data_IF_763685876064
#
_entry.id   IF_763685876064
#
_cell.length_a   1.000
_cell.length_b   1.000
_cell.length_c   1.000
_cell.angle_alpha   90.00
_cell.angle_beta   90.00
_cell.angle_gamma   90.00
#
_symmetry.space_group_name_H-M   'P 1'
#
loop_
_entity.id
_entity.type
_entity.pdbx_description
1 polymer ?
#
# COMPACT_ATOMS: atom_id res chain seq x y z
N UNK A 1 26.74 10.36 76.29
CA UNK A 1 27.63 9.18 75.20
C UNK A 1 26.80 9.05 74.29
N UNK A 2 27.41 9.14 72.93
CA UNK A 2 26.71 8.67 71.90
C UNK A 2 25.94 7.76 71.47
N UNK A 3 24.30 7.69 71.25
CA UNK A 3 23.76 6.75 70.09
C UNK A 3 23.91 6.93 68.38
N UNK A 4 24.59 5.58 68.13
CA UNK A 4 24.52 4.91 66.59
C UNK A 4 22.93 4.83 66.44
N UNK A 5 22.49 5.43 65.33
CA UNK A 5 21.08 5.01 64.54
C UNK A 5 22.04 4.59 63.35
N UNK A 6 21.62 3.36 63.14
CA UNK A 6 21.85 2.80 61.85
C UNK A 6 20.36 3.03 61.10
N UNK A 7 20.59 3.80 59.50
CA UNK A 7 19.74 4.25 58.97
C UNK A 7 19.83 2.97 57.33
N UNK A 8 18.99 2.04 57.74
CA UNK A 8 18.51 1.03 56.33
C UNK A 8 18.08 1.81 55.28
N UNK A 9 19.39 2.08 54.22
CA UNK A 9 18.71 3.04 52.50
C UNK A 9 18.69 1.54 52.39
N UNK A 10 17.06 1.37 52.01
CA UNK A 10 16.57 0.57 51.28
C UNK A 10 16.60 1.01 49.57
N UNK A 11 17.46 0.60 48.65
CA UNK A 11 17.62 0.47 47.27
C UNK A 11 16.90 0.12 46.79
N UNK A 12 15.68 0.86 46.64
CA UNK A 12 14.36 -0.08 45.42
C UNK A 12 15.28 -0.12 44.21
N UNK A 13 15.33 -1.07 43.67
CA UNK A 13 15.73 -1.40 42.56
C UNK A 13 14.46 -1.49 41.74
N UNK A 14 14.12 -0.21 40.57
CA UNK A 14 13.22 -0.48 39.68
C UNK A 14 13.92 -1.45 39.01
N UNK A 15 13.11 -2.41 38.35
CA UNK A 15 12.98 -3.33 37.56
C UNK A 15 12.37 -2.72 36.50
N UNK A 16 12.48 -2.23 35.55
CA UNK A 16 12.21 -1.54 34.29
C UNK A 16 11.80 -3.22 33.45
N UNK A 17 10.15 -3.40 33.65
CA UNK A 17 10.02 -4.84 33.07
C UNK A 17 9.66 -3.59 31.55
N UNK A 18 10.81 -4.43 30.79
CA UNK A 18 11.00 -3.92 29.19
C UNK A 18 9.27 -4.82 28.81
N UNK A 19 8.81 -3.77 28.37
CA UNK A 19 7.24 -4.33 27.97
C UNK A 19 8.00 -5.17 26.77
N UNK A 20 6.96 -6.51 26.31
CA UNK A 20 7.59 -7.38 25.51
C UNK A 20 6.82 -6.57 24.23
N UNK A 21 7.88 -6.40 23.56
CA UNK A 21 7.12 -5.29 21.40
C UNK A 21 5.88 -6.96 21.41
N UNK A 22 5.28 -6.38 20.97
CA UNK A 22 4.11 -7.09 20.65
C UNK A 22 4.57 -7.14 19.30
N UNK A 23 4.91 -8.35 18.73
CA UNK A 23 5.10 -9.11 17.03
C UNK A 23 4.22 -9.62 16.08
N UNK A 24 3.84 -8.86 15.11
CA UNK A 24 2.35 -8.97 14.55
C UNK A 24 3.15 -9.85 13.32
N UNK A 25 2.32 -10.61 12.13
CA UNK A 25 2.68 -11.18 11.34
C UNK A 25 2.07 -10.64 9.90
N UNK A 26 2.48 -9.68 8.93
CA UNK A 26 1.68 -9.04 7.66
C UNK A 26 2.02 -10.31 6.83
N UNK A 27 1.04 -10.53 6.38
CA UNK A 27 1.02 -11.43 4.96
C UNK A 27 1.03 -10.41 3.89
N UNK A 28 1.80 -10.40 2.72
CA UNK A 28 1.64 -10.04 1.88
C UNK A 28 1.45 -10.81 0.57
N UNK A 29 0.41 -11.28 -0.56
CA UNK A 29 0.32 -12.06 -1.80
C UNK A 29 0.06 -10.67 -2.47
N UNK A 30 0.94 -11.10 -3.83
CA UNK A 30 0.94 -10.36 -5.12
C UNK A 30 0.61 -11.31 -5.85
N UNK A 31 -0.14 -10.83 -6.68
CA UNK A 31 -1.22 -11.88 -7.96
C UNK A 31 -1.45 -11.62 -9.05
N UNK A 32 -0.94 -12.30 -10.19
CA UNK A 32 -0.99 -11.93 -11.42
C UNK A 32 -1.39 -13.27 -12.02
N UNK A 33 -2.91 -12.81 -13.10
CA UNK A 33 -3.62 -14.72 -13.20
C UNK A 33 -3.54 -15.49 -12.26
N UNK A 34 -2.99 -16.54 -12.68
CA UNK A 34 -3.04 -17.82 -11.76
C UNK A 34 -1.52 -17.59 -11.05
N UNK A 35 -0.77 -16.97 -11.18
CA UNK A 35 0.37 -16.91 -10.09
C UNK A 35 0.43 -16.63 -9.20
N UNK A 36 0.86 -16.60 -7.84
CA UNK A 36 0.48 -15.87 -6.58
C UNK A 36 2.44 -15.68 -6.06
N UNK A 37 2.46 -14.77 -5.23
CA UNK A 37 3.75 -14.54 -5.15
C UNK A 37 3.76 -14.15 -3.46
N UNK A 38 3.79 -14.72 -2.30
CA UNK A 38 3.84 -14.46 -1.14
C UNK A 38 4.66 -14.74 0.21
N UNK A 39 4.46 -13.82 0.90
CA UNK A 39 5.69 -13.85 2.39
C UNK A 39 5.45 -13.23 3.20
N UNK A 40 5.25 -13.95 4.59
CA UNK A 40 4.93 -13.32 5.73
C UNK A 40 6.24 -12.58 7.00
N UNK A 41 5.88 -11.39 6.83
CA UNK A 41 7.10 -10.70 7.35
C UNK A 41 6.32 -10.36 8.78
N UNK A 42 7.30 -11.10 9.89
CA UNK A 42 7.22 -10.43 10.95
C UNK A 42 7.78 -8.81 11.52
N UNK A 43 6.84 -8.50 12.22
CA UNK A 43 6.66 -6.79 12.30
C UNK A 43 6.24 -6.34 13.98
N UNK A 44 7.00 -5.21 14.53
CA UNK A 44 6.74 -5.06 15.50
C UNK A 44 6.08 -3.60 15.32
N UNK A 45 5.17 -3.18 16.08
CA UNK A 45 4.29 -2.08 16.33
C UNK A 45 5.40 -0.97 16.79
N UNK A 46 5.15 0.09 15.63
CA UNK A 46 6.12 1.19 15.74
C UNK A 46 7.25 0.95 14.80
N UNK A 47 7.58 -0.15 14.52
CA UNK A 47 9.21 -0.10 13.51
C UNK A 47 8.86 -0.60 12.19
N UNK A 48 9.44 -0.03 11.49
CA UNK A 48 9.94 -0.66 10.44
C UNK A 48 10.34 -2.23 10.20
N UNK A 49 9.74 -3.03 9.28
CA UNK A 49 10.63 -4.44 8.80
C UNK A 49 10.33 -4.01 7.43
N UNK A 50 11.47 -5.28 7.12
CA UNK A 50 12.10 -5.16 5.63
C UNK A 50 12.13 -6.73 5.59
N UNK A 51 11.76 -7.17 4.12
CA UNK A 51 12.19 -8.37 3.50
C UNK A 51 12.66 -8.13 2.05
N UNK A 52 13.71 -8.41 1.20
CA UNK A 52 14.40 -8.41 0.18
C UNK A 52 14.27 -9.92 -0.15
N UNK A 53 14.10 -10.89 -0.71
CA UNK A 53 14.70 -12.20 -2.04
C UNK A 53 13.63 -12.78 -2.14
N UNK A 54 13.35 -13.91 -2.09
CA UNK A 54 12.61 -15.25 -2.84
C UNK A 54 11.39 -15.03 -2.10
N UNK A 55 10.45 -14.85 -2.63
CA UNK A 55 8.85 -14.90 -1.82
C UNK A 55 8.51 -16.51 -2.17
N UNK A 56 7.63 -17.30 -1.40
CA UNK A 56 6.76 -18.34 -1.94
C UNK A 56 6.01 -18.53 -2.79
N UNK A 57 6.26 -18.85 -4.09
CA UNK A 57 5.47 -18.85 -5.38
C UNK A 57 4.89 -20.00 -5.35
N UNK A 58 2.97 -19.88 -5.85
CA UNK A 58 1.96 -20.73 -6.35
C UNK A 58 1.47 -20.50 -7.29
N UNK A 59 1.58 -21.20 -8.07
CA UNK A 59 1.24 -21.16 -9.90
C UNK A 59 2.51 -21.45 -10.91
N UNK A 60 2.19 -21.90 -11.88
CA UNK A 60 3.85 -21.88 -13.06
C UNK A 60 4.49 -20.89 -13.64
N UNK A 61 4.57 -19.73 -12.79
CA UNK A 61 5.13 -17.96 -12.95
C UNK A 61 6.57 -18.24 -12.79
N UNK A 62 7.51 -17.36 -13.17
CA UNK A 62 8.83 -17.15 -13.31
C UNK A 62 8.70 -16.82 -11.71
N UNK A 63 10.07 -17.16 -11.44
CA UNK A 63 11.04 -17.12 -10.51
C UNK A 63 10.98 -15.34 -10.59
N UNK A 64 10.84 -14.52 -9.28
CA UNK A 64 10.59 -13.30 -8.91
C UNK A 64 11.37 -12.93 -7.30
N UNK A 65 12.20 -12.58 -7.13
CA UNK A 65 12.42 -11.54 -6.42
C UNK A 65 11.45 -10.87 -5.42
N UNK A 66 11.02 -10.59 -4.32
CA UNK A 66 10.04 -9.62 -3.86
C UNK A 66 11.14 -9.04 -2.74
N UNK A 67 10.70 -7.53 -2.83
CA UNK A 67 11.06 -6.22 -1.53
C UNK A 67 9.88 -5.85 -1.47
N UNK A 68 9.97 -6.27 -0.17
CA UNK A 68 8.97 -5.43 0.73
C UNK A 68 9.19 -4.90 1.95
N UNK A 69 8.76 -3.72 2.12
CA UNK A 69 8.82 -2.58 3.32
C UNK A 69 7.70 -2.51 4.20
N UNK A 70 7.53 -2.60 5.37
CA UNK A 70 6.22 -2.52 6.42
C UNK A 70 6.61 -1.34 7.45
N UNK A 71 5.60 -0.80 7.86
CA UNK A 71 5.77 -0.27 8.94
C UNK A 71 4.13 -0.26 10.10
N UNK A 72 3.92 -0.78 10.94
CA UNK A 72 2.98 -1.06 11.71
C UNK A 72 2.67 -0.17 12.56
N UNK A 73 1.34 0.69 12.36
CA UNK A 73 1.19 1.90 13.49
C UNK A 73 0.14 1.02 14.66
N UNK A 74 0.27 1.47 16.02
CA UNK A 74 -0.32 2.00 16.72
C UNK A 74 -2.04 1.49 16.63
N UNK A 75 -2.35 0.55 17.09
CA UNK A 75 -3.95 0.64 16.42
C UNK A 75 -5.13 1.61 17.26
N UNK A 76 -6.09 1.64 15.96
CA UNK A 76 -6.87 2.68 16.81
C UNK A 76 -8.13 2.60 16.37
N UNK A 77 -9.15 1.95 17.42
CA UNK A 77 -10.31 1.81 16.81
C UNK A 77 -10.54 0.49 16.54
N UNK A 78 -9.31 -0.50 16.85
CA UNK A 78 -9.65 -1.63 16.74
C UNK A 78 -8.80 -1.98 15.25
N UNK A 79 -8.34 -1.00 14.81
CA UNK A 79 -7.78 -1.28 13.53
C UNK A 79 -6.68 -0.99 13.59
N UNK A 80 -5.79 -1.81 12.59
CA UNK A 80 -3.80 -1.29 12.55
C UNK A 80 -4.01 0.12 11.16
N UNK A 81 -3.09 0.80 11.24
CA UNK A 81 -2.41 1.22 9.80
C UNK A 81 -0.87 0.29 9.77
N UNK A 82 -1.25 0.14 8.48
CA UNK A 82 0.13 -0.51 7.70
C UNK A 82 0.54 0.09 6.78
N UNK A 83 1.60 1.32 6.67
CA UNK A 83 2.28 1.70 5.64
C UNK A 83 2.67 0.82 5.18
N UNK A 84 3.63 0.42 3.71
CA UNK A 84 3.76 -0.76 2.74
C UNK A 84 4.58 0.02 1.28
N UNK A 85 5.70 -0.53 1.05
CA UNK A 85 6.05 -0.38 -0.02
C UNK A 85 6.26 -2.28 -0.57
N UNK A 86 6.08 -2.29 -1.75
CA UNK A 86 6.49 -3.92 -2.43
C UNK A 86 6.67 -3.89 -4.05
N UNK A 87 7.22 -4.84 -3.98
CA UNK A 87 7.80 -4.50 -5.35
C UNK A 87 8.23 -6.19 -5.83
N UNK A 88 8.28 -6.49 -6.70
CA UNK A 88 8.51 -7.88 -7.75
C UNK A 88 9.65 -7.55 -8.87
N UNK A 89 10.44 -8.22 -8.67
CA UNK A 89 11.72 -7.95 -9.52
C UNK A 89 10.90 -8.49 -11.00
N UNK A 90 11.53 -7.98 -12.22
CA UNK A 90 11.77 -8.75 -13.52
C UNK A 90 13.10 -9.04 -13.83
N UNK A 91 13.02 -9.63 -14.30
CA UNK A 91 14.78 -10.04 -15.63
C UNK A 91 15.36 -8.85 -15.30
N UNK A 92 14.92 -7.52 -16.12
CA UNK A 92 15.60 -6.82 -15.58
C UNK A 92 15.53 -5.57 -14.13
N UNK A 93 16.13 -5.61 -13.41
CA UNK A 93 15.86 -5.08 -11.92
C UNK A 93 15.79 -3.59 -11.89
N UNK A 94 16.06 -2.92 -12.87
CA UNK A 94 15.53 -1.46 -12.76
C UNK A 94 14.08 -1.89 -13.81
N UNK A 95 13.22 -2.34 -14.40
CA UNK A 95 12.43 -2.42 -14.53
C UNK A 95 11.04 -3.67 -13.96
N UNK A 96 11.14 -3.44 -12.78
CA UNK A 96 10.26 -4.16 -11.87
C UNK A 96 8.70 -4.33 -12.63
N UNK A 97 8.69 -5.41 -13.05
CA UNK A 97 6.75 -5.66 -13.37
C UNK A 97 5.95 -4.64 -12.32
N UNK A 98 5.67 -4.79 -11.15
CA UNK A 98 4.80 -4.20 -10.18
C UNK A 98 5.78 -3.74 -9.33
N UNK A 99 5.51 -2.23 -8.96
CA UNK A 99 5.91 -1.35 -7.23
C UNK A 99 4.52 -0.80 -7.42
N UNK A 100 4.47 -0.80 -5.93
CA UNK A 100 3.64 0.06 -5.73
C UNK A 100 3.58 0.23 -3.75
N UNK A 101 3.49 1.60 -3.61
CA UNK A 101 3.61 1.83 -2.10
C UNK A 101 2.17 2.69 -2.01
N UNK A 102 1.60 2.56 0.23
CA UNK A 102 0.81 3.50 0.17
C UNK A 102 0.33 2.82 1.57
N UNK A 103 -0.91 3.35 1.78
CA UNK A 103 -1.22 3.02 3.61
C UNK A 103 -2.59 2.51 3.41
N UNK A 104 -2.56 1.53 4.21
CA UNK A 104 -4.07 0.74 3.92
C UNK A 104 -4.37 0.49 5.83
N UNK A 105 -5.93 0.38 5.74
CA UNK A 105 -6.02 -0.07 7.65
C UNK A 105 -6.44 -1.64 7.73
N UNK A 106 -5.86 -2.50 8.18
CA UNK A 106 -6.06 -3.59 9.11
C UNK A 106 -6.81 -3.65 9.77
N UNK A 107 -7.48 -5.10 9.72
CA UNK A 107 -7.90 -5.63 11.10
C UNK A 107 -6.92 -7.41 10.82
N UNK A 108 -6.78 -7.43 11.82
CA UNK A 108 -6.01 -9.08 12.10
C UNK A 108 -6.94 -10.08 11.43
N UNK A 109 -6.73 -11.20 11.14
CA UNK A 109 -7.28 -12.07 10.33
C UNK A 109 -8.44 -11.78 9.02
N UNK A 110 -8.44 -10.23 8.70
CA UNK A 110 -9.39 -9.74 7.90
C UNK A 110 -8.17 -9.70 6.29
N UNK A 111 -7.78 -10.09 5.26
CA UNK A 111 -7.12 -9.26 4.32
C UNK A 111 -7.64 -8.11 3.69
N UNK A 112 -6.88 -7.36 2.95
CA UNK A 112 -7.26 -6.15 2.24
C UNK A 112 -6.67 -6.08 0.74
N UNK A 113 -7.72 -5.64 -0.01
CA UNK A 113 -7.12 -5.79 -1.42
C UNK A 113 -6.35 -4.07 -1.82
N UNK A 114 -5.29 -4.08 -1.42
CA UNK A 114 -4.46 -2.84 -1.30
C UNK A 114 -4.62 -2.11 -2.58
N UNK A 115 -3.98 -3.07 -3.52
CA UNK A 115 -3.77 -2.31 -4.94
C UNK A 115 -4.33 -3.43 -6.10
N UNK A 116 -4.89 -3.24 -6.75
CA UNK A 116 -4.97 -3.52 -8.10
C UNK A 116 -4.01 -2.28 -9.57
N UNK A 117 -2.95 -3.17 -10.21
CA UNK A 117 -2.84 -2.16 -11.28
C UNK A 117 -1.81 -3.07 -12.12
N UNK A 118 -2.81 -3.15 -13.65
CA UNK A 118 -1.75 -3.20 -15.10
C UNK A 118 -1.59 -4.98 -14.63
N UNK A 119 -3.13 -5.73 -14.34
CA UNK A 119 -3.08 -7.17 -13.78
C UNK A 119 -2.67 -7.82 -12.69
N UNK A 120 -1.96 -7.21 -11.96
CA UNK A 120 -1.48 -7.31 -10.58
C UNK A 120 -2.47 -7.00 -9.72
N UNK A 121 -2.83 -7.58 -8.76
CA UNK A 121 -3.11 -7.51 -7.19
C UNK A 121 -2.69 -7.75 -6.28
N UNK A 122 -2.30 -6.42 -4.83
CA UNK A 122 -1.69 -6.61 -4.06
C UNK A 122 -2.43 -7.04 -2.83
N UNK A 123 -2.66 -8.05 -2.12
CA UNK A 123 -3.47 -7.92 -0.91
C UNK A 123 -3.00 -8.28 0.28
N UNK A 124 -3.08 -7.71 1.21
CA UNK A 124 -2.00 -7.42 2.64
C UNK A 124 -3.24 -8.33 4.16
N UNK A 125 -2.57 -8.79 4.65
CA UNK A 125 -3.05 -9.27 5.69
C UNK A 125 -2.35 -9.16 7.52
N UNK A 126 -3.19 -8.66 7.72
CA UNK A 126 -2.30 -8.77 9.55
C UNK A 126 -2.79 -10.27 9.96
N UNK A 127 -2.12 -11.04 10.54
CA UNK A 127 -2.44 -12.20 10.92
C UNK A 127 -2.53 -12.05 12.21
N UNK A 128 -3.61 -12.71 12.82
CA UNK A 128 -3.76 -13.17 14.00
C UNK A 128 -5.74 -13.32 14.40
N UNK A 129 -6.03 -12.77 15.29
CA UNK A 129 -7.68 -13.51 15.22
C UNK A 129 -8.06 -11.50 16.34
N UNK A 130 -8.90 -11.19 15.01
CA UNK A 130 -9.92 -9.75 15.93
C UNK A 130 -10.34 -9.95 16.96
N UNK A 131 -9.85 -9.08 18.15
CA UNK A 131 -11.21 -9.29 19.45
C UNK A 131 -12.12 -8.30 18.67
N UNK A 132 -13.26 -8.81 18.94
CA UNK A 132 -14.70 -8.38 18.95
C UNK A 132 -15.19 -7.27 17.32
N UNK A 133 -16.57 -7.12 18.10
CA UNK A 133 -17.31 -6.35 16.11
C UNK A 133 -15.94 -4.82 16.30
N UNK A 134 -15.16 -4.89 15.34
CA UNK A 134 -15.13 -3.71 14.91
C UNK A 134 -16.55 -3.01 13.97
N UNK A 135 -17.55 -2.13 14.30
CA UNK A 135 -18.34 -1.43 13.54
C UNK A 135 -17.49 -0.50 11.99
N UNK A 136 -17.44 -0.68 11.26
CA UNK A 136 -16.74 -0.23 9.96
C UNK A 136 -17.29 -1.19 8.49
N UNK A 137 -17.09 -0.25 7.53
CA UNK A 137 -17.41 -0.61 6.35
C UNK A 137 -15.89 -0.54 5.70
N UNK A 138 -15.81 -1.44 4.87
CA UNK A 138 -14.01 -1.57 4.39
C UNK A 138 -13.00 -0.37 4.27
N UNK A 139 -12.50 -0.39 3.69
CA UNK A 139 -11.42 0.11 3.55
C UNK A 139 -12.10 1.11 2.45
N UNK A 140 -12.03 2.44 1.92
CA UNK A 140 -12.81 3.01 0.97
C UNK A 140 -11.80 2.73 -0.50
N UNK A 141 -12.91 3.04 -1.41
CA UNK A 141 -11.45 2.16 -2.73
C UNK A 141 -11.76 3.38 -3.79
N UNK A 142 -10.20 3.84 -4.28
CA UNK A 142 -10.38 4.62 -5.57
C UNK A 142 -10.02 4.05 -6.77
N UNK A 143 -11.09 3.83 -7.36
CA UNK A 143 -10.92 3.25 -8.88
C UNK A 143 -9.95 4.06 -9.72
N UNK A 144 -9.17 3.91 -10.53
CA UNK A 144 -8.76 4.97 -11.12
C UNK A 144 -8.15 4.39 -12.40
N UNK A 145 -7.94 5.20 -13.54
CA UNK A 145 -7.40 4.70 -14.96
C UNK A 145 -7.07 5.40 -16.15
N UNK A 146 -6.08 4.69 -16.63
CA UNK A 146 -5.51 5.96 -17.81
C UNK A 146 -6.25 5.12 -19.40
N UNK A 147 -6.87 5.73 -19.94
CA UNK A 147 -7.49 5.48 -21.41
C UNK A 147 -6.81 5.87 -21.98
N UNK A 148 -5.87 5.62 -23.64
CA UNK A 148 -5.27 5.57 -24.59
C UNK A 148 -5.97 4.98 -26.07
N UNK A 149 -6.66 5.88 -26.39
CA UNK A 149 -7.14 4.96 -27.68
C UNK A 149 -8.01 3.67 -27.36
N UNK A 150 -7.80 2.49 -27.22
CA UNK A 150 -8.35 1.01 -26.90
C UNK A 150 -7.76 0.89 -25.61
N UNK A 151 -6.29 0.87 -25.67
CA UNK A 151 -5.56 0.58 -24.30
C UNK A 151 -6.32 1.31 -22.83
N UNK A 152 -6.01 0.65 -21.69
CA UNK A 152 -6.68 1.25 -20.93
C UNK A 152 -5.63 0.36 -19.86
N UNK A 153 -4.97 1.40 -18.56
CA UNK A 153 -4.31 1.39 -17.63
C UNK A 153 -4.77 1.25 -16.14
N UNK A 154 -5.73 0.41 -15.96
CA UNK A 154 -5.93 0.52 -14.35
C UNK A 154 -5.36 0.67 -13.14
N UNK A 155 -5.95 1.45 -12.13
CA UNK A 155 -4.87 1.32 -10.99
C UNK A 155 -5.89 1.72 -9.89
N UNK A 156 -6.19 0.89 -9.32
CA UNK A 156 -7.10 0.94 -7.88
C UNK A 156 -6.16 0.41 -6.51
N UNK A 157 -6.92 1.40 -5.72
CA UNK A 157 -6.29 1.27 -4.52
C UNK A 157 -6.98 1.41 -2.99
N UNK A 158 -7.13 0.42 -2.20
CA UNK A 158 -7.67 0.68 -0.84
C UNK A 158 -7.07 2.22 -0.42
N UNK A 159 -7.67 3.06 0.46
CA UNK A 159 -6.98 4.08 0.58
C UNK A 159 -7.50 4.80 2.21
N UNK A 160 -6.84 5.53 2.46
CA UNK A 160 -7.35 6.42 4.08
C UNK A 160 -6.75 7.83 3.19
N UNK A 161 -7.95 8.99 4.17
CA UNK A 161 -7.56 10.24 3.53
C UNK A 161 -6.32 10.83 3.84
N UNK A 162 -5.95 11.87 3.28
CA UNK A 162 -4.65 12.44 3.53
C UNK A 162 -3.31 11.56 3.21
N UNK A 163 -3.47 10.36 2.79
CA UNK A 163 -2.24 9.61 2.50
C UNK A 163 -2.11 9.34 0.78
N UNK A 164 -0.17 9.07 0.90
CA UNK A 164 0.05 9.21 -0.39
C UNK A 164 0.12 7.88 -0.92
N UNK A 165 -0.04 7.63 -2.36
CA UNK A 165 -0.40 6.25 -3.14
C UNK A 165 0.36 5.96 -4.36
N UNK A 166 1.22 5.09 -5.06
CA UNK A 166 1.40 4.73 -5.70
C UNK A 166 2.20 3.39 -6.37
N UNK A 167 1.92 3.52 -7.85
CA UNK A 167 1.93 2.16 -8.77
C UNK A 167 3.13 2.22 -9.96
N UNK A 168 3.84 1.55 -10.13
CA UNK A 168 4.41 1.92 -11.42
C UNK A 168 4.59 0.20 -11.65
N UNK A 169 4.45 0.41 -13.14
CA UNK A 169 4.32 -0.85 -13.75
C UNK A 169 4.95 -1.01 -15.03
N UNK A 170 5.80 -2.08 -15.22
CA UNK A 170 6.81 -2.23 -16.63
C UNK A 170 6.58 -3.50 -16.97
N UNK A 171 5.93 -3.17 -18.50
CA UNK A 171 6.20 -4.10 -19.80
C UNK A 171 6.52 -4.03 -21.20
N UNK A 172 6.50 -5.42 -21.60
CA UNK A 172 6.93 -5.20 -22.97
C UNK A 172 8.58 -5.66 -22.63
N UNK A 173 9.28 -5.92 -23.82
CA UNK A 173 10.92 -6.42 -24.23
C UNK A 173 11.59 -5.45 -24.85
N UNK A 174 13.02 -5.76 -24.82
CA UNK A 174 13.50 -5.20 -25.53
C UNK A 174 13.67 -3.39 -25.49
N UNK A 175 13.84 -2.67 -26.56
CA UNK A 175 13.70 -1.31 -26.25
C UNK A 175 12.60 -0.33 -26.42
N UNK A 176 11.00 -1.36 -26.31
CA UNK A 176 10.02 -1.50 -26.63
C UNK A 176 9.32 -1.24 -25.05
N UNK A 177 10.33 -1.31 -24.16
CA UNK A 177 9.55 -1.17 -22.42
C UNK A 177 8.41 0.04 -22.44
N UNK A 178 7.22 -0.22 -22.09
CA UNK A 178 6.08 0.73 -21.68
C UNK A 178 5.98 0.64 -20.26
N UNK A 179 5.79 1.58 -20.01
CA UNK A 179 6.22 2.55 -18.45
C UNK A 179 4.91 3.11 -18.01
N UNK A 180 4.04 2.82 -16.88
CA UNK A 180 3.14 3.16 -16.59
C UNK A 180 3.22 3.46 -15.36
N UNK A 181 2.94 4.84 -14.27
CA UNK A 181 3.42 5.10 -13.27
C UNK A 181 1.96 6.16 -12.78
N UNK A 182 1.42 5.98 -11.73
CA UNK A 182 0.71 6.87 -11.41
C UNK A 182 1.16 7.37 -9.38
N UNK A 183 0.54 8.08 -9.41
CA UNK A 183 0.76 8.92 -7.61
C UNK A 183 -0.54 9.05 -7.45
N UNK A 184 -0.95 9.34 -5.80
CA UNK A 184 -2.72 9.86 -5.64
C UNK A 184 -2.44 9.61 -4.78
N UNK A 185 -2.96 11.44 -4.12
CA UNK A 185 -3.34 11.83 -2.54
C UNK A 185 -4.69 12.13 -2.77
N UNK A 186 -5.38 11.62 -1.78
CA UNK A 186 -7.09 11.38 -1.60
C UNK A 186 -7.33 12.63 -0.48
N UNK A 187 -7.25 13.85 -0.35
CA UNK A 187 -7.38 15.18 0.85
C UNK A 187 -8.68 14.33 1.59
N UNK A 188 -8.54 14.85 3.11
CA UNK A 188 -9.91 14.55 4.17
C UNK A 188 -11.26 15.34 3.10
N UNK A 189 -12.13 14.47 3.40
CA UNK A 189 -13.74 14.96 2.96
C UNK A 189 -14.07 16.27 3.42
N UNK A 190 -14.31 17.20 2.87
CA UNK A 190 -15.67 18.18 2.83
C UNK A 190 -16.42 17.88 3.98
N UNK A 191 -17.33 18.86 4.28
CA UNK A 191 -18.98 19.12 5.24
C UNK A 191 -19.53 18.08 3.90
N UNK A 192 -20.09 18.43 2.89
CA UNK A 192 -20.69 18.02 1.87
C UNK A 192 -19.97 16.58 1.18
N UNK A 193 -18.86 15.71 2.37
CA UNK A 193 -18.42 14.13 1.57
C UNK A 193 -17.77 14.33 0.54
N UNK A 194 -17.47 15.68 -0.62
CA UNK A 194 -16.88 15.75 -1.19
C UNK A 194 -15.47 16.05 -1.04
N UNK A 195 -14.19 15.59 -1.88
CA UNK A 195 -13.49 15.73 -1.59
C UNK A 195 -11.88 15.21 -2.91
N UNK A 196 -11.41 16.39 -2.93
CA UNK A 196 -10.21 16.54 -3.71
C UNK A 196 -9.16 15.55 -4.00
N UNK A 197 -9.00 14.77 -4.97
CA UNK A 197 -7.80 13.77 -5.28
C UNK A 197 -6.82 14.49 -6.10
N UNK A 198 -5.61 14.47 -5.46
CA UNK A 198 -4.16 15.20 -6.61
C UNK A 198 -3.67 13.64 -7.01
N UNK A 199 -3.49 14.09 -8.02
CA UNK A 199 -2.57 12.77 -9.75
C UNK A 199 -1.56 13.46 -9.87
N UNK A 200 -0.89 12.29 -9.61
CA UNK A 200 0.20 12.59 -11.09
C UNK A 200 0.28 11.50 -12.13
N UNK A 201 0.30 11.08 -12.81
CA UNK A 201 0.73 10.23 -14.42
C UNK A 201 1.37 10.00 -14.95
N UNK A 202 2.24 9.40 -15.46
CA UNK A 202 3.22 9.01 -17.01
C UNK A 202 3.26 7.60 -17.42
N UNK A 203 2.99 7.78 -18.37
CA UNK A 203 2.71 6.94 -19.53
C UNK A 203 4.05 6.96 -20.52
N UNK A 204 4.61 6.12 -21.14
CA UNK A 204 5.90 6.02 -21.63
C UNK A 204 5.85 4.70 -22.55
N UNK A 205 6.60 4.49 -23.48
CA UNK A 205 6.89 3.56 -24.52
C UNK A 205 8.31 3.72 -25.05
N UNK A 206 9.33 2.93 -24.44
CA UNK A 206 10.43 3.25 -24.87
C UNK A 206 11.07 4.51 -24.37
N UNK A 207 11.54 5.76 -25.38
CA UNK A 207 11.96 6.95 -24.68
C UNK A 207 10.08 7.55 -25.08
N UNK A 208 9.44 7.31 -25.92
CA UNK A 208 8.31 8.18 -26.15
C UNK A 208 7.41 8.42 -25.06
N UNK A 209 7.05 9.58 -24.77
CA UNK A 209 6.18 9.97 -23.84
C UNK A 209 4.79 10.28 -24.36
N UNK A 210 4.32 8.78 -24.29
CA UNK A 210 2.17 8.83 -24.55
C UNK A 210 1.43 9.64 -24.00
N UNK A 211 1.82 9.63 -22.63
CA UNK A 211 1.00 10.80 -21.61
C UNK A 211 1.55 11.19 -20.28
N UNK A 212 0.93 12.23 -19.82
CA UNK A 212 1.59 13.11 -18.64
C UNK A 212 0.80 13.87 -18.29
N UNK A 213 0.10 13.79 -16.92
CA UNK A 213 -0.17 15.22 -16.11
C UNK A 213 0.10 14.61 -15.24
N UNK A 214 -0.72 16.33 -14.45
CA UNK A 214 -0.33 16.42 -12.91
C UNK A 214 -1.81 17.28 -12.94
N UNK A 215 -3.01 17.15 -11.51
CA UNK A 215 -3.83 17.47 -11.82
C UNK A 215 -4.82 17.15 -10.13
N UNK A 216 -5.96 18.00 -10.35
CA UNK A 216 -6.71 17.37 -9.31
C UNK A 216 -8.33 17.24 -9.39
N UNK A 217 -8.79 16.30 -9.47
CA UNK A 217 -10.43 15.64 -9.49
C UNK A 217 -10.88 15.88 -8.13
N UNK A 218 -12.29 16.65 -8.63
CA UNK A 218 -13.50 16.55 -7.01
C UNK A 218 -13.84 15.52 -7.23
N UNK A 219 -14.03 14.46 -5.87
CA UNK A 219 -14.56 13.00 -6.27
C UNK A 219 -15.63 12.92 -5.34
N UNK A 220 -16.88 12.29 -5.02
CA UNK A 220 -17.78 11.99 -3.98
C UNK A 220 -17.89 10.31 -3.73
N UNK A 221 -17.98 9.72 -2.62
CA UNK A 221 -18.02 8.45 -3.01
C UNK A 221 -19.89 8.04 -2.88
N UNK A 222 -19.55 7.14 -3.82
CA UNK A 222 -20.57 6.62 -4.37
C UNK A 222 -20.84 7.67 -5.46
N UNK A 223 -20.51 8.67 -6.09
CA UNK A 223 -21.07 9.48 -7.05
C UNK A 223 -20.02 8.79 -8.53
N UNK A 224 -20.57 9.01 -9.82
CA UNK A 224 -19.44 9.04 -10.96
C UNK A 224 -18.52 9.13 -10.98
N UNK A 225 -18.08 8.73 -12.40
CA UNK A 225 -16.88 8.54 -12.88
C UNK A 225 -16.34 9.95 -13.17
N UNK A 226 -15.27 10.77 -13.02
CA UNK A 226 -14.55 12.27 -12.99
C UNK A 226 -13.64 12.01 -14.41
N UNK A 227 -13.86 12.72 -14.74
CA UNK A 227 -12.55 12.63 -15.77
C UNK A 227 -11.86 13.91 -16.05
N UNK A 228 -9.89 13.30 -16.76
CA UNK A 228 -9.32 14.77 -17.13
C UNK A 228 -8.34 14.33 -17.85
N UNK A 229 -8.52 14.98 -19.10
CA UNK A 229 -7.24 15.00 -20.31
C UNK A 229 -5.75 14.85 -19.42
N UNK A 230 -4.96 13.93 -20.46
CA UNK A 230 -3.76 13.30 -19.93
C UNK A 230 -2.69 13.39 -20.90
N UNK A 231 -2.87 13.79 -22.05
CA UNK A 231 -1.88 14.52 -23.12
C UNK A 231 -2.26 13.07 -23.89
N UNK A 232 -1.98 13.26 -25.30
CA UNK A 232 -1.73 12.29 -26.26
C UNK A 232 -2.79 11.66 -26.73
N UNK A 233 -3.93 12.15 -26.38
CA UNK A 233 -5.43 11.71 -26.68
C UNK A 233 -5.93 11.03 -25.49
N UNK A 234 -4.88 10.53 -24.50
CA UNK A 234 -5.22 9.70 -23.81
C UNK A 234 -6.32 10.77 -22.70
N UNK A 235 -7.12 10.04 -21.56
CA UNK A 235 -8.34 10.66 -20.45
C UNK A 235 -7.81 9.20 -19.37
N UNK A 236 -7.63 10.46 -18.11
CA UNK A 236 -7.17 10.09 -16.69
C UNK A 236 -8.66 9.92 -16.36
N UNK A 237 -9.23 9.06 -15.49
CA UNK A 237 -9.88 9.22 -14.83
C UNK A 237 -10.13 8.18 -13.06
N UNK A 238 -11.05 8.87 -12.51
CA UNK A 238 -11.20 8.10 -11.10
C UNK A 238 -12.77 8.20 -10.65
N UNK A 239 -12.26 7.27 -9.70
CA UNK A 239 -14.03 6.97 -8.98
C UNK A 239 -13.81 6.76 -7.42
N UNK A 240 -14.64 7.52 -6.94
CA UNK A 240 -14.66 6.55 -5.16
C UNK A 240 -15.63 5.82 -4.78
N UNK A 241 -15.27 4.76 -4.85
CA UNK A 241 -16.08 3.53 -3.95
C UNK A 241 -16.56 3.78 -2.45
N UNK A 242 -17.69 2.98 -2.17
CA UNK A 242 -18.05 3.14 -0.36
C UNK A 242 -17.58 2.32 0.04
#
# INVERSE_FOLDING_TARGET
MKTWGWAVIFYSFFISAAAGAEVWTVELKAVEGRVTYQHGLATTVGKQSSFAGQPRVRGGGPARELIFHSFLNKPVDGYFRLDYMAELAGENRARPPFQAAGKVRLRPGKPVLAVVAGGWKLILELKGKAEAKANGNGSPVLETGLRCGRAFYPANFAYLPDEQYSAALYGGEGDTVRRFMVGLLPNSSGVDGTFKLQYTLQLKEGAELLAENQGELILAPGAGKVTAAAGGGCVFSAKALR
#
